data_IF_591700252023
#
_entry.id   IF_591700252023
#
_cell.length_a   1.000
_cell.length_b   1.000
_cell.length_c   1.000
_cell.angle_alpha   90.00
_cell.angle_beta   90.00
_cell.angle_gamma   90.00
#
_symmetry.space_group_name_H-M   'P 1'
#
loop_
_entity.id
_entity.type
_entity.pdbx_description
1 polymer ?
#
# COMPACT_ATOMS: atom_id res chain seq x y z
N UNK A 1 15.87 20.07 -22.67
CA UNK A 1 15.51 20.70 -21.03
C UNK A 1 16.43 20.87 -20.12
N UNK A 2 16.83 21.79 -19.36
CA UNK A 2 17.73 22.18 -18.39
C UNK A 2 17.60 21.61 -16.94
N UNK A 3 18.64 21.12 -16.51
CA UNK A 3 18.62 20.52 -15.23
C UNK A 3 17.81 21.44 -14.02
N UNK A 4 17.79 23.05 -14.56
CA UNK A 4 16.54 23.76 -13.39
C UNK A 4 15.66 23.14 -14.06
N UNK A 5 15.03 23.38 -15.08
CA UNK A 5 13.98 23.14 -15.54
C UNK A 5 12.84 21.93 -15.14
N UNK A 6 14.21 20.98 -14.74
CA UNK A 6 13.91 19.32 -14.05
C UNK A 6 13.39 19.53 -13.44
N UNK A 7 14.17 20.61 -12.15
CA UNK A 7 14.20 20.98 -10.70
C UNK A 7 13.04 21.25 -10.23
N UNK A 8 12.72 21.94 -10.94
CA UNK A 8 11.15 22.90 -10.90
C UNK A 8 10.30 22.05 -11.24
N UNK A 9 10.27 21.45 -12.27
CA UNK A 9 8.97 20.36 -12.41
C UNK A 9 8.90 19.06 -11.44
N UNK A 10 10.29 19.22 -10.69
CA UNK A 10 10.28 17.67 -9.76
C UNK A 10 9.44 18.14 -8.69
N UNK A 11 10.04 19.69 -8.03
CA UNK A 11 9.53 20.02 -6.95
C UNK A 11 7.91 20.19 -7.23
N UNK A 12 7.35 21.17 -8.18
CA UNK A 12 6.15 21.09 -8.39
C UNK A 12 5.27 19.89 -8.43
N UNK A 13 5.64 19.04 -8.73
CA UNK A 13 5.41 17.86 -8.93
C UNK A 13 5.08 17.10 -7.44
N UNK A 14 6.15 17.03 -6.76
CA UNK A 14 5.65 16.84 -5.26
C UNK A 14 4.99 17.62 -4.19
N UNK A 15 4.75 19.07 -4.38
CA UNK A 15 4.48 19.84 -3.89
C UNK A 15 2.64 19.62 -4.31
N UNK A 16 2.04 19.30 -5.71
CA UNK A 16 0.92 18.91 -6.15
C UNK A 16 0.21 17.43 -5.35
N UNK A 17 0.92 16.51 -5.36
CA UNK A 17 0.71 15.31 -4.72
C UNK A 17 1.21 14.68 -3.14
N UNK A 18 2.24 15.77 -2.78
CA UNK A 18 2.65 15.46 -1.74
C UNK A 18 1.50 16.03 0.14
N UNK A 19 0.25 15.51 0.77
CA UNK A 19 -0.33 15.48 1.68
C UNK A 19 0.90 16.42 2.64
N UNK A 20 0.64 17.69 3.15
CA UNK A 20 1.13 18.58 3.90
C UNK A 20 0.75 18.07 5.88
N UNK A 21 1.85 17.11 6.21
CA UNK A 21 1.71 16.47 7.30
C UNK A 21 1.65 18.12 8.51
N UNK A 22 0.04 17.85 9.11
CA UNK A 22 0.29 18.79 10.23
C UNK A 22 0.36 18.53 11.47
N UNK A 23 1.58 19.46 12.24
CA UNK A 23 1.84 19.05 13.40
C UNK A 23 0.66 19.08 14.42
N UNK A 24 0.82 18.12 15.12
CA UNK A 24 -0.49 17.78 16.20
C UNK A 24 -1.43 16.99 16.18
N UNK A 25 -1.83 16.48 16.87
CA UNK A 25 -3.59 15.53 16.83
C UNK A 25 -3.60 14.39 16.90
N UNK A 26 -4.46 13.52 16.56
CA UNK A 26 -5.04 12.16 17.24
C UNK A 26 -4.10 11.13 16.07
N UNK A 27 -3.52 11.33 15.21
CA UNK A 27 -2.30 10.99 14.17
C UNK A 27 -1.19 10.48 14.62
N UNK A 28 -0.53 11.46 15.54
CA UNK A 28 0.51 11.02 16.42
C UNK A 28 0.16 9.52 17.03
N UNK A 29 -0.85 9.35 17.90
CA UNK A 29 -1.59 8.57 18.54
C UNK A 29 -1.88 6.86 18.01
N UNK A 30 -2.40 7.34 16.84
CA UNK A 30 -2.44 6.35 15.97
C UNK A 30 -1.64 5.88 15.34
N UNK A 31 -0.09 6.75 15.34
CA UNK A 31 1.50 6.20 14.52
C UNK A 31 1.61 5.30 15.75
N UNK A 32 1.22 6.06 17.10
CA UNK A 32 2.29 5.01 17.93
C UNK A 32 1.47 3.36 17.82
N UNK A 33 0.19 4.02 18.05
CA UNK A 33 -0.77 2.26 18.32
C UNK A 33 -0.81 1.62 17.21
N UNK A 34 -0.35 2.56 15.80
CA UNK A 34 0.06 0.84 14.80
C UNK A 34 1.34 0.26 15.04
N UNK A 35 1.95 1.41 15.41
CA UNK A 35 3.32 0.42 15.74
C UNK A 35 3.15 -0.46 16.90
N UNK A 36 3.26 -0.29 17.52
CA UNK A 36 2.34 -1.41 18.75
C UNK A 36 2.36 -2.64 18.55
N UNK A 37 0.91 -2.08 17.62
CA UNK A 37 0.10 -3.30 16.62
C UNK A 37 0.75 -4.16 15.89
N UNK A 38 1.75 -3.82 15.36
CA UNK A 38 2.50 -4.26 14.56
C UNK A 38 3.75 -5.39 15.14
N UNK A 39 4.11 -4.54 15.90
CA UNK A 39 4.97 -5.42 17.44
C UNK A 39 4.36 -6.66 17.79
N UNK A 40 3.01 -6.27 18.04
CA UNK A 40 2.53 -7.49 18.67
C UNK A 40 2.28 -8.38 17.90
N UNK A 41 1.84 -8.10 16.64
CA UNK A 41 1.26 -9.18 15.63
C UNK A 41 2.40 -9.92 14.82
N UNK A 42 3.72 -9.43 15.05
CA UNK A 42 5.06 -9.82 14.90
C UNK A 42 5.23 -11.20 16.08
N UNK A 43 5.61 -10.77 17.07
CA UNK A 43 5.20 -12.04 17.84
C UNK A 43 4.47 -13.11 17.92
N UNK A 44 3.05 -12.71 17.46
CA UNK A 44 1.77 -13.57 17.81
C UNK A 44 1.64 -14.65 16.11
N UNK A 45 2.26 -14.53 15.43
CA UNK A 45 2.76 -15.46 14.36
C UNK A 45 1.92 -14.33 12.87
N UNK A 46 2.29 -15.40 11.75
CA UNK A 46 1.54 -15.34 10.34
C UNK A 46 0.51 -15.18 10.19
N UNK A 47 -0.51 -15.28 10.96
CA UNK A 47 -2.00 -15.51 10.47
C UNK A 47 -2.31 -13.84 11.29
N UNK A 48 -2.16 -13.67 12.80
CA UNK A 48 -2.16 -12.41 12.99
C UNK A 48 -1.66 -11.22 12.12
N UNK A 49 -0.44 -11.35 10.98
CA UNK A 49 -0.37 -10.56 10.24
C UNK A 49 -1.24 -10.27 9.42
N UNK A 50 -1.49 -11.87 8.97
CA UNK A 50 -2.75 -11.47 7.49
C UNK A 50 -3.68 -10.77 7.78
N UNK A 51 -4.19 -10.90 9.62
CA UNK A 51 -6.06 -10.62 9.97
C UNK A 51 -5.43 -8.91 10.07
N UNK A 52 -4.42 -8.19 10.49
CA UNK A 52 -3.71 -7.21 11.10
C UNK A 52 -4.07 -6.37 9.19
N UNK A 53 -3.49 -6.72 8.40
CA UNK A 53 -3.39 -6.08 6.93
C UNK A 53 -4.20 -6.36 6.44
N UNK A 54 -5.08 -7.31 6.31
CA UNK A 54 -6.30 -7.31 5.82
C UNK A 54 -7.92 -6.58 6.09
N UNK A 55 -7.30 -6.31 7.39
CA UNK A 55 -8.42 -5.43 8.09
C UNK A 55 -8.21 -3.90 7.61
N UNK A 56 -6.75 -3.28 8.10
CA UNK A 56 -6.09 -2.49 7.20
C UNK A 56 -6.52 -2.18 6.03
N UNK A 57 -6.52 -3.10 5.16
CA UNK A 57 -6.21 -2.82 3.57
C UNK A 57 -7.59 -3.08 2.93
N UNK A 58 -8.74 -3.70 3.78
CA UNK A 58 -10.20 -3.44 3.30
C UNK A 58 -10.14 -2.20 3.87
N UNK A 59 -10.41 -1.67 5.14
CA UNK A 59 -10.76 -0.20 5.33
C UNK A 59 -10.00 0.61 4.45
N UNK A 60 -8.89 0.47 4.07
CA UNK A 60 -8.09 1.21 3.25
C UNK A 60 -8.94 1.36 2.14
N UNK A 61 -9.25 0.32 1.45
CA UNK A 61 -10.25 0.07 0.08
C UNK A 61 -11.29 0.97 0.48
N UNK A 62 -12.09 0.86 1.20
CA UNK A 62 -13.59 0.91 1.78
C UNK A 62 -13.45 2.85 1.22
N UNK A 63 -12.34 3.46 2.33
CA UNK A 63 -12.16 4.93 2.52
C UNK A 63 -11.75 5.21 0.77
N UNK A 64 -10.99 4.72 0.11
CA UNK A 64 -10.64 5.41 -1.16
C UNK A 64 -11.88 5.01 -2.26
N UNK A 65 -12.52 3.90 -2.16
CA UNK A 65 -13.89 3.97 -2.56
C UNK A 65 -15.14 5.13 -1.89
N UNK A 66 -15.15 4.99 -1.04
CA UNK A 66 -15.80 6.41 -0.30
C UNK A 66 -15.43 7.66 -0.51
N UNK A 67 -13.77 8.22 -0.94
CA UNK A 67 -13.01 8.93 -1.38
C UNK A 67 -13.57 9.55 -3.07
N UNK A 68 -13.97 8.36 -3.57
CA UNK A 68 -14.28 8.17 -5.41
C UNK A 68 -16.30 8.49 -5.30
N UNK A 69 -16.57 8.14 -4.28
CA UNK A 69 -18.28 8.75 -4.38
C UNK A 69 -18.69 9.88 -3.80
N UNK A 70 -17.63 10.26 -3.00
CA UNK A 70 -17.82 11.52 -2.62
C UNK A 70 -17.86 12.47 -3.90
N UNK A 71 -17.11 12.29 -5.02
CA UNK A 71 -17.07 12.93 -6.65
C UNK A 71 -18.35 12.27 -7.56
N UNK A 72 -19.34 11.99 -6.79
CA UNK A 72 -20.54 11.36 -7.73
C UNK A 72 -19.45 10.32 -8.88
N UNK A 73 -18.25 9.41 -7.97
CA UNK A 73 -18.17 8.80 -9.34
C UNK A 73 -18.59 7.47 -9.01
N UNK A 74 -19.27 6.67 -9.60
CA UNK A 74 -19.89 5.28 -9.36
C UNK A 74 -18.65 4.24 -8.77
N UNK A 75 -18.74 3.60 -8.07
CA UNK A 75 -17.80 2.75 -6.81
C UNK A 75 -18.62 1.87 -6.03
N UNK A 76 -18.08 0.61 -6.62
CA UNK A 76 -18.40 -0.50 -5.84
C UNK A 76 -17.82 -0.77 -3.99
N UNK A 77 -17.86 -0.30 -3.32
CA UNK A 77 -17.28 0.02 -1.97
C UNK A 77 -17.44 -1.81 -1.54
N UNK A 78 -18.56 -2.20 -1.77
CA UNK A 78 -18.65 -3.55 -0.99
C UNK A 78 -17.04 -4.96 -1.45
N UNK A 79 -17.12 -4.23 -2.97
CA UNK A 79 -16.40 -5.69 -4.02
C UNK A 79 -14.73 -4.59 -3.26
N UNK A 80 -14.94 -3.31 -3.60
CA UNK A 80 -13.69 -2.93 -3.14
C UNK A 80 -12.93 -3.15 -1.91
N UNK A 81 -13.86 -2.94 -0.68
CA UNK A 81 -13.26 -3.48 1.01
C UNK A 81 -13.03 -4.74 0.60
N UNK A 82 -14.18 -5.56 0.65
CA UNK A 82 -13.67 -6.90 0.35
C UNK A 82 -13.03 -7.88 -0.56
N UNK A 83 -12.46 -7.27 -1.43
CA UNK A 83 -11.53 -7.26 -2.52
C UNK A 83 -9.85 -7.54 -2.18
N UNK A 84 -10.12 -6.24 -1.58
CA UNK A 84 -8.88 -5.90 -0.86
C UNK A 84 -7.98 -6.47 0.12
N UNK A 85 -9.40 -7.20 1.11
CA UNK A 85 -9.11 -8.05 2.34
C UNK A 85 -9.13 -9.63 1.87
N UNK A 86 -9.96 -9.49 0.92
CA UNK A 86 -9.60 -11.32 0.37
C UNK A 86 -8.57 -11.59 -0.58
N UNK A 87 -8.16 -10.64 -1.18
CA UNK A 87 -6.16 -10.82 -1.51
C UNK A 87 -5.23 -11.00 -0.46
N UNK A 88 -5.76 -10.28 0.59
CA UNK A 88 -4.80 -9.97 1.90
C UNK A 88 -4.66 -11.56 2.56
N UNK A 89 -6.13 -11.77 3.07
CA UNK A 89 -6.21 -13.08 3.45
C UNK A 89 -5.73 -14.29 2.80
N UNK A 90 -6.26 -14.54 1.10
CA UNK A 90 -5.53 -15.45 0.45
C UNK A 90 -3.89 -15.64 0.50
N UNK A 91 -3.48 -14.74 1.14
CA UNK A 91 -1.89 -14.84 0.91
C UNK A 91 -1.48 -15.83 2.09
N UNK A 92 -2.08 -15.95 3.37
CA UNK A 92 -2.16 -17.08 4.58
C UNK A 92 -1.99 -18.43 3.78
N UNK A 93 -2.47 -18.57 2.42
CA UNK A 93 -2.41 -19.91 1.98
C UNK A 93 -1.54 -20.05 0.68
N UNK A 94 -0.53 -19.03 0.16
CA UNK A 94 0.38 -18.85 -0.26
C UNK A 94 0.02 -18.37 -2.05
N UNK A 95 1.11 -17.53 -2.40
CA UNK A 95 1.16 -16.88 -4.19
C UNK A 95 -0.31 -17.30 -4.55
N UNK A 96 -0.06 -18.75 -5.09
CA UNK A 96 -1.24 -18.94 -6.18
C UNK A 96 -2.64 -18.37 -5.60
N UNK A 97 -2.91 -18.83 -4.36
CA UNK A 97 -4.26 -18.45 -3.89
C UNK A 97 -4.33 -16.85 -3.70
N UNK A 98 -3.11 -15.80 -3.69
CA UNK A 98 -3.87 -14.30 -3.72
C UNK A 98 -3.82 -13.96 -5.37
N UNK A 99 -3.39 -14.91 -6.50
CA UNK A 99 -3.43 -14.96 -7.70
C UNK A 99 -5.28 -15.21 -8.21
N UNK A 100 -5.70 -16.35 -7.31
CA UNK A 100 -7.01 -16.94 -7.42
C UNK A 100 -8.06 -15.83 -7.20
N UNK A 101 -7.41 -15.13 -5.93
CA UNK A 101 -8.15 -14.02 -5.00
C UNK A 101 -8.53 -12.90 -5.89
N UNK A 102 -7.23 -12.10 -6.69
CA UNK A 102 -7.07 -11.42 -7.34
C UNK A 102 -8.53 -11.62 -8.65
N UNK A 103 -8.05 -12.65 -9.39
CA UNK A 103 -8.75 -12.97 -10.55
C UNK A 103 -10.81 -12.84 -10.03
N UNK A 104 -10.67 -13.44 -9.15
CA UNK A 104 -12.65 -13.14 -8.67
C UNK A 104 -12.76 -11.74 -8.12
N UNK A 105 -11.58 -10.90 -7.72
CA UNK A 105 -11.90 -9.35 -7.70
C UNK A 105 -12.14 -8.72 -8.69
N UNK A 106 -11.20 -9.15 -9.60
CA UNK A 106 -11.58 -8.63 -11.33
C UNK A 106 -12.99 -9.16 -11.71
N UNK A 107 -12.72 -10.06 -11.83
CA UNK A 107 -14.41 -10.76 -12.17
C UNK A 107 -15.61 -10.26 -11.43
N UNK A 108 -15.55 -10.08 -10.30
CA UNK A 108 -16.65 -9.66 -9.59
C UNK A 108 -16.54 -8.22 -10.13
N UNK A 109 -15.77 -7.28 -10.11
CA UNK A 109 -15.48 -6.13 -10.08
C UNK A 109 -16.27 -5.75 -11.86
N UNK A 110 -15.90 -6.33 -12.50
CA UNK A 110 -16.53 -6.55 -14.18
C UNK A 110 -18.44 -6.97 -14.43
N UNK A 111 -18.28 -8.20 -13.61
CA UNK A 111 -19.96 -8.78 -13.62
C UNK A 111 -20.52 -7.57 -12.73
N UNK A 112 -20.50 -7.11 -11.61
CA UNK A 112 -21.01 -6.66 -10.22
C UNK A 112 -21.32 -4.95 -10.60
N UNK A 113 -20.36 -4.54 -11.31
CA UNK A 113 -20.30 -3.12 -11.85
C UNK A 113 -20.91 -1.97 -10.22
N UNK A 114 -21.70 -1.00 -10.23
CA UNK A 114 -22.23 -0.57 -9.21
C UNK A 114 -22.81 -1.49 -8.20
N UNK A 115 -23.87 -2.24 -9.04
CA UNK A 115 -24.09 -3.05 -7.70
C UNK A 115 -23.84 -4.03 -6.98
N UNK A 116 -24.19 -4.14 -6.34
CA UNK A 116 -23.81 -5.94 -5.32
C UNK A 116 -24.59 -6.85 -5.44
N UNK A 117 -26.14 -6.61 -5.93
CA UNK A 117 -26.90 -8.04 -5.95
C UNK A 117 -26.58 -9.24 -7.27
N UNK A 118 -26.51 -10.00 -6.38
CA UNK A 118 -25.66 -11.62 -7.41
C UNK A 118 -27.23 -12.09 -7.89
N UNK A 119 -28.00 -11.23 -9.17
CA UNK A 119 -29.23 -12.18 -9.64
C UNK A 119 -28.93 -13.31 -10.78
N UNK A 120 -29.60 -13.89 -11.09
CA UNK A 120 -29.51 -15.11 -12.12
C UNK A 120 -29.05 -14.12 -13.76
N UNK A 121 -29.18 -13.32 -14.04
CA UNK A 121 -28.81 -12.52 -14.93
C UNK A 121 -27.30 -11.70 -14.62
N UNK A 122 -26.76 -11.98 -13.75
CA UNK A 122 -25.50 -11.57 -13.72
C UNK A 122 -24.45 -12.47 -13.54
N UNK A 123 -24.81 -14.34 -13.64
CA UNK A 123 -24.12 -15.36 -13.72
C UNK A 123 -24.47 -15.90 -14.85
N UNK A 124 -25.71 -15.43 -16.02
CA UNK A 124 -25.79 -16.11 -17.01
C UNK A 124 -25.00 -15.50 -18.21
N UNK A 125 -25.32 -16.36 -19.18
CA UNK A 125 -24.93 -16.18 -20.63
C UNK A 125 -24.92 -14.23 -20.94
N UNK A 126 -26.24 -13.68 -20.86
CA UNK A 126 -26.26 -12.31 -21.10
C UNK A 126 -25.14 -11.04 -20.22
N UNK A 127 -24.40 -11.69 -19.15
CA UNK A 127 -23.92 -11.15 -18.48
C UNK A 127 -22.39 -10.24 -19.02
N UNK A 128 -21.93 -10.97 -20.29
CA UNK A 128 -20.78 -10.30 -21.10
C UNK A 128 -21.46 -9.92 -22.49
N UNK A 129 -22.54 -9.14 -22.60
CA UNK A 129 -23.06 -8.52 -23.58
C UNK A 129 -22.10 -7.32 -23.48
N UNK A 130 -21.63 -6.63 -24.81
CA UNK A 130 -20.79 -5.67 -24.93
C UNK A 130 -21.29 -4.46 -24.52
N UNK A 131 -22.57 -4.11 -24.47
CA UNK A 131 -23.36 -2.53 -23.70
C UNK A 131 -23.37 -3.03 -21.81
N UNK A 132 -23.43 -3.95 -21.46
CA UNK A 132 -23.48 -3.86 -20.12
C UNK A 132 -21.89 -4.21 -20.00
N UNK A 133 -21.17 -4.46 -20.61
CA UNK A 133 -19.69 -4.64 -20.53
C UNK A 133 -19.20 -3.01 -20.28
N UNK A 134 -19.28 -2.27 -21.38
CA UNK A 134 -19.11 -0.88 -21.53
C UNK A 134 -19.32 0.06 -20.81
N UNK A 135 -21.00 -0.07 -20.32
CA UNK A 135 -21.39 0.75 -18.85
C UNK A 135 -20.40 0.13 -17.64
N UNK A 136 -20.48 -1.06 -17.30
CA UNK A 136 -19.32 -1.87 -15.82
C UNK A 136 -18.07 -1.31 -16.11
N UNK A 137 -17.31 -1.33 -17.04
CA UNK A 137 -15.67 -1.19 -17.32
C UNK A 137 -15.35 0.12 -16.21
N UNK A 138 -16.05 1.20 -16.59
CA UNK A 138 -15.76 2.29 -15.64
C UNK A 138 -15.34 2.47 -14.33
N UNK A 139 -16.69 1.90 -13.89
CA UNK A 139 -17.06 1.30 -12.26
C UNK A 139 -16.19 0.30 -11.85
N UNK A 140 -15.66 -0.64 -12.84
CA UNK A 140 -15.10 -1.90 -12.36
C UNK A 140 -13.49 -1.15 -11.91
N UNK A 141 -13.05 -0.20 -13.31
CA UNK A 141 -11.08 0.05 -13.27
C UNK A 141 -11.09 1.32 -11.51
N UNK A 142 -12.55 2.56 -11.56
CA UNK A 142 -12.43 2.93 -9.87
C UNK A 142 -12.66 2.10 -8.95
N UNK A 143 -13.38 0.81 -9.09
CA UNK A 143 -13.79 -0.39 -8.07
C UNK A 143 -11.87 -0.86 -7.86
N UNK A 144 -11.45 -1.27 -8.55
CA UNK A 144 -9.92 -2.02 -8.59
C UNK A 144 -9.09 -1.04 -8.27
N UNK A 145 -9.01 0.56 -9.01
CA UNK A 145 -8.16 1.30 -8.34
C UNK A 145 -8.43 1.39 -6.92
N UNK A 146 -9.12 1.22 -6.21
CA UNK A 146 -9.25 1.70 -4.91
C UNK A 146 -8.77 0.48 -3.91
N UNK A 147 -8.93 -1.34 -4.67
CA UNK A 147 -8.63 -2.26 -3.82
C UNK A 147 -7.07 -3.01 -4.22
N UNK A 148 -6.70 -2.77 -5.72
CA UNK A 148 -5.87 -3.87 -5.73
C UNK A 148 -4.59 -3.43 -5.73
N UNK A 149 -4.06 -2.37 -5.90
CA UNK A 149 -2.69 -1.75 -4.80
C UNK A 149 -2.77 -2.10 -3.27
N UNK A 150 -3.69 -1.72 -2.86
CA UNK A 150 -3.90 -1.80 -1.26
C UNK A 150 -3.63 -3.32 -0.50
N UNK A 151 -4.36 -4.02 -1.69
CA UNK A 151 -4.48 -5.59 -1.42
C UNK A 151 -3.67 -6.11 -1.35
N UNK A 152 -2.73 -5.67 -2.82
CA UNK A 152 -1.29 -6.39 -3.23
C UNK A 152 -0.36 -5.93 -2.14
N UNK A 153 -0.25 -4.58 -1.56
CA UNK A 153 0.24 -4.70 -0.58
C UNK A 153 0.82 -5.45 0.70
N UNK A 154 -0.58 -5.81 1.48
CA UNK A 154 -0.95 -6.35 2.51
C UNK A 154 -0.50 -7.72 1.71
N UNK A 155 -0.82 -8.38 1.18
CA UNK A 155 -0.39 -9.79 0.51
C UNK A 155 0.88 -9.91 0.56
N UNK A 156 1.14 -9.07 0.08
CA UNK A 156 2.82 -8.99 -0.32
C UNK A 156 4.24 -9.04 1.22
N UNK A 157 3.41 -7.89 2.21
CA UNK A 157 3.35 -8.04 3.40
C UNK A 157 2.97 -9.39 4.21
N UNK A 158 1.97 -10.08 4.27
CA UNK A 158 2.25 -11.42 4.53
C UNK A 158 2.83 -12.39 3.99
N UNK A 159 3.14 -12.37 2.44
CA UNK A 159 4.06 -13.33 2.19
C UNK A 159 5.39 -12.68 2.90
N UNK A 160 6.07 -11.38 3.16
CA UNK A 160 7.77 -11.59 3.56
C UNK A 160 7.55 -11.53 4.62
N UNK A 161 6.53 -11.61 5.79
CA UNK A 161 6.27 -12.59 7.23
C UNK A 161 6.46 -13.93 7.26
N UNK A 162 5.77 -14.51 6.18
CA UNK A 162 5.83 -16.25 6.22
C UNK A 162 7.25 -16.82 5.44
N UNK A 163 8.02 -15.53 4.69
CA UNK A 163 9.17 -16.18 4.07
C UNK A 163 10.25 -16.11 5.53
N UNK A 164 10.70 -14.97 5.61
CA UNK A 164 10.79 -15.11 7.35
C UNK A 164 10.66 -14.09 8.18
N UNK A 165 10.37 -13.64 9.56
CA UNK A 165 10.39 -12.81 10.80
C UNK A 165 11.12 -11.72 10.62
N UNK A 166 12.72 -11.87 10.47
CA UNK A 166 13.41 -11.07 10.38
C UNK A 166 13.53 -9.81 9.11
N UNK A 167 13.39 -10.69 8.23
CA UNK A 167 13.00 -9.92 6.93
C UNK A 167 11.71 -8.90 6.67
N UNK A 168 10.74 -9.48 7.88
CA UNK A 168 9.28 -8.91 7.59
C UNK A 168 9.48 -7.70 8.42
N UNK A 169 10.62 -7.88 9.86
CA UNK A 169 11.25 -7.09 11.12
C UNK A 169 11.76 -5.54 9.97
N UNK A 170 12.76 -6.11 9.12
CA UNK A 170 14.10 -4.71 8.12
C UNK A 170 12.81 -4.39 7.63
N UNK A 171 11.51 -5.11 6.67
CA UNK A 171 10.28 -4.42 6.02
C UNK A 171 9.42 -2.88 6.88
N UNK A 172 9.06 -3.71 7.98
CA UNK A 172 8.53 -2.63 9.27
C UNK A 172 9.47 -1.77 9.77
N UNK A 173 10.95 -2.07 9.50
CA UNK A 173 11.36 -0.98 10.44
C UNK A 173 11.89 0.09 9.12
N UNK A 174 11.68 -0.23 7.99
CA UNK A 174 12.19 1.28 7.19
C UNK A 174 10.68 1.16 7.05
N UNK A 175 9.99 0.89 6.12
CA UNK A 175 8.50 1.81 6.66
C UNK A 175 8.23 3.11 7.79
N UNK A 176 8.21 2.26 8.96
CA UNK A 176 8.02 2.73 10.17
C UNK A 176 9.12 4.19 10.55
N UNK A 177 10.96 3.93 9.95
CA UNK A 177 11.37 5.17 10.15
C UNK A 177 11.55 6.35 9.02
N UNK A 178 11.32 5.85 8.03
CA UNK A 178 10.57 6.56 6.91
C UNK A 178 9.49 7.49 7.03
N UNK A 179 8.15 6.43 7.33
CA UNK A 179 7.37 7.90 8.29
C UNK A 179 7.31 8.64 9.40
N UNK A 180 8.22 7.78 10.44
CA UNK A 180 8.67 8.85 11.40
C UNK A 180 9.58 9.66 10.70
N UNK A 181 10.63 9.77 10.23
CA UNK A 181 11.64 10.66 9.62
C UNK A 181 10.84 12.22 8.47
N UNK A 182 10.04 11.16 8.09
CA UNK A 182 8.82 12.31 6.41
C UNK A 182 7.61 13.02 7.64
N UNK A 183 7.24 12.37 8.86
CA UNK A 183 6.39 13.10 9.59
C UNK A 183 6.99 14.37 11.00
N UNK A 184 7.91 13.79 11.25
CA UNK A 184 8.87 14.43 12.50
C UNK A 184 9.13 16.25 11.68
N UNK A 185 10.42 15.70 10.51
CA UNK A 185 11.14 16.64 10.22
C UNK A 185 9.44 17.65 8.97
N UNK A 186 9.13 16.09 8.43
CA UNK A 186 7.83 17.55 7.45
C UNK A 186 6.77 18.08 8.20
N UNK A 187 6.83 17.63 9.30
CA UNK A 187 5.84 18.68 10.12
C UNK A 187 5.66 20.02 10.49
N UNK A 188 7.24 20.35 11.08
CA UNK A 188 8.28 21.44 11.24
C UNK A 188 8.28 22.35 9.54
N UNK A 189 8.46 21.90 8.56
CA UNK A 189 9.59 22.14 7.61
C UNK A 189 8.35 23.15 6.51
N UNK A 190 8.45 24.45 6.01
CA UNK A 190 7.98 25.02 5.10
C UNK A 190 7.63 24.27 3.70
N UNK A 191 8.92 23.42 3.51
CA UNK A 191 8.96 22.52 2.28
C UNK A 191 8.89 21.07 2.55
N UNK A 192 8.36 20.21 1.82
CA UNK A 192 7.65 19.29 1.99
C UNK A 192 8.65 18.05 1.85
N UNK A 193 9.76 18.83 0.88
CA UNK A 193 10.87 17.69 0.85
C UNK A 193 11.76 16.99 1.52
N UNK A 194 12.04 17.91 2.41
CA UNK A 194 12.57 18.23 3.71
C UNK A 194 12.63 16.68 4.93
N UNK A 195 11.25 16.67 4.73
CA UNK A 195 10.56 15.44 5.45
C UNK A 195 10.89 14.23 4.59
N UNK A 196 10.29 13.62 3.39
CA UNK A 196 10.96 13.12 2.72
C UNK A 196 12.57 12.72 2.86
N UNK A 197 12.80 13.93 2.33
CA UNK A 197 14.68 13.70 2.77
C UNK A 197 15.28 13.11 3.76
N UNK A 198 14.78 13.51 5.48
CA UNK A 198 14.36 13.18 6.41
C UNK A 198 14.57 11.41 6.55
N UNK A 199 13.26 11.36 6.20
CA UNK A 199 12.58 9.88 6.25
C UNK A 199 13.54 8.97 5.77
N UNK A 200 14.41 9.52 4.13
CA UNK A 200 15.23 8.26 3.43
C UNK A 200 16.57 8.18 4.39
N UNK A 201 17.02 9.54 4.67
CA UNK A 201 18.24 9.13 5.85
C UNK A 201 17.83 8.49 7.10
N UNK A 202 16.83 8.34 7.50
CA UNK A 202 16.57 7.30 8.53
C UNK A 202 16.51 6.03 8.12
N UNK A 203 16.16 5.67 7.14
CA UNK A 203 16.18 4.91 6.02
C UNK A 203 17.69 3.96 5.75
N UNK A 204 19.04 4.70 5.91
CA UNK A 204 20.22 4.56 5.81
C UNK A 204 20.45 4.42 6.63
N UNK A 205 20.17 4.29 7.77
CA UNK A 205 20.20 3.99 9.54
C UNK A 205 20.07 2.75 9.61
N UNK A 206 18.72 2.31 9.38
CA UNK A 206 18.08 0.93 9.47
C UNK A 206 18.67 0.15 8.05
N UNK A 207 19.22 0.72 7.28
CA UNK A 207 19.65 -0.37 6.31
C UNK A 207 21.31 -0.90 6.71
N UNK A 208 22.15 0.67 7.56
CA UNK A 208 23.40 -0.05 7.56
C UNK A 208 23.11 -1.19 8.86
N UNK A 209 22.27 -1.04 10.16
CA UNK A 209 21.97 -1.36 11.15
C UNK A 209 21.49 -3.07 10.41
N UNK A 210 20.96 -2.97 9.93
CA UNK A 210 20.48 -4.32 9.24
C UNK A 210 21.47 -5.27 8.20
N UNK A 211 22.56 -4.36 7.59
CA UNK A 211 23.90 -4.65 7.12
C UNK A 211 24.73 -5.84 8.26
N UNK A 212 24.60 -5.06 9.38
CA UNK A 212 24.96 -5.59 10.72
C UNK A 212 24.46 -7.24 10.98
N UNK A 213 23.39 -7.05 11.02
CA UNK A 213 22.21 -8.31 11.55
C UNK A 213 22.45 -9.37 10.77
N UNK A 214 22.16 -9.03 9.14
CA UNK A 214 22.42 -9.89 7.79
C UNK A 214 20.70 -10.65 8.29
N UNK A 215 19.56 -10.04 8.24
CA UNK A 215 18.74 -10.87 8.67
C UNK A 215 18.32 -12.34 7.41
N UNK A 216 18.25 -13.02 7.67
CA UNK A 216 17.89 -14.06 7.09
C UNK A 216 15.94 -13.90 6.37
N UNK A 217 16.09 -15.02 4.93
CA UNK A 217 17.45 -15.10 4.26
C UNK A 217 19.20 -14.70 3.28
N UNK A 218 18.80 -13.28 3.48
CA UNK A 218 20.08 -12.44 3.12
C UNK A 218 21.35 -13.31 3.36
N UNK A 219 22.55 -13.21 2.82
CA UNK A 219 23.23 -14.29 3.16
C UNK A 219 24.68 -12.95 2.94
N UNK A 220 24.66 -12.24 2.14
CA UNK A 220 25.42 -11.11 1.64
C UNK A 220 25.71 -9.82 2.00
N UNK A 221 26.11 -8.97 2.64
CA UNK A 221 25.99 -7.64 2.81
C UNK A 221 25.76 -6.97 1.93
N UNK A 222 25.76 -7.11 0.64
CA UNK A 222 24.95 -6.52 -0.53
C UNK A 222 24.05 -6.31 -1.43
N UNK A 223 23.44 -7.54 -0.37
CA UNK A 223 22.18 -8.08 -0.97
C UNK A 223 20.72 -6.96 -0.12
N UNK A 224 21.43 -7.22 1.38
CA UNK A 224 20.83 -6.24 2.43
C UNK A 224 20.85 -5.06 1.83
N UNK A 225 21.92 -4.35 1.64
CA UNK A 225 22.31 -2.76 1.29
C UNK A 225 21.42 -2.48 -0.07
N UNK A 226 20.98 -3.10 -1.38
CA UNK A 226 20.60 -3.15 -2.16
C UNK A 226 19.23 -3.16 -2.07
N UNK A 227 18.61 -4.22 -1.18
CA UNK A 227 17.20 -4.75 -0.75
C UNK A 227 16.73 -3.23 -0.08
N UNK A 228 17.72 -2.65 0.89
CA UNK A 228 17.20 -2.08 2.09
C UNK A 228 17.36 -0.56 0.59
N UNK A 229 17.88 -0.29 -0.11
CA UNK A 229 17.88 1.21 -0.80
C UNK A 229 16.78 0.82 -1.78
N UNK A 230 16.42 -0.09 -2.21
CA UNK A 230 14.96 -0.26 -3.26
C UNK A 230 13.45 -0.04 -2.36
N UNK A 231 13.89 -0.80 -1.19
CA UNK A 231 12.53 -0.45 -0.31
C UNK A 231 12.69 0.98 0.56
N UNK A 232 13.41 1.99 0.57
CA UNK A 232 13.57 3.25 0.93
C UNK A 232 13.65 4.41 -0.34
N UNK A 233 13.53 3.97 -1.57
CA UNK A 233 12.68 4.22 -2.41
C UNK A 233 11.64 4.19 -2.75
N UNK A 234 11.65 3.08 -2.74
CA UNK A 234 9.89 2.77 -2.78
C UNK A 234 8.87 3.24 -2.12
N UNK A 235 9.31 3.75 -0.79
CA UNK A 235 8.37 4.22 0.37
C UNK A 235 7.86 5.51 -0.16
N UNK A 236 8.63 6.66 -0.42
CA UNK A 236 8.09 7.74 -1.55
C UNK A 236 7.24 7.26 -2.71
N UNK A 237 7.61 6.68 -3.17
CA UNK A 237 7.02 6.33 -4.56
C UNK A 237 5.46 5.75 -4.25
N UNK A 238 5.21 4.92 -2.92
CA UNK A 238 4.12 4.16 -2.57
C UNK A 238 3.39 5.48 -2.29
N UNK A 239 3.66 6.31 -1.63
CA UNK A 239 3.15 7.80 -1.17
C UNK A 239 2.10 8.60 -2.27
N UNK A 240 3.48 8.69 -3.19
CA UNK A 240 3.12 8.98 -5.22
C UNK A 240 1.71 8.23 -5.30
N UNK A 241 1.64 6.69 -5.19
CA UNK A 241 0.85 6.23 -5.76
C UNK A 241 -0.14 5.98 -4.87
N UNK A 242 -0.14 5.68 -3.72
CA UNK A 242 -1.51 6.63 -2.81
C UNK A 242 -2.28 7.82 -3.25
N UNK A 243 -1.25 8.65 -3.80
CA UNK A 243 -2.50 10.34 -4.13
C UNK A 243 -2.79 10.12 -5.59
N UNK A 244 -2.12 8.88 -5.98
CA UNK A 244 -2.32 9.02 -7.43
C UNK A 244 -3.90 8.07 -7.20
N UNK A 245 -4.46 6.99 -6.59
CA UNK A 245 -5.29 6.27 -6.50
C UNK A 245 -6.27 6.99 -5.73
N UNK A 246 -6.21 7.82 -5.25
CA UNK A 246 -7.24 9.07 -4.61
C UNK A 246 -8.14 10.18 -5.92
N UNK A 247 -9.16 10.35 -5.39
CA UNK A 247 -9.69 11.60 -6.90
C UNK A 247 -9.21 12.86 -6.53
N UNK A 248 -8.53 13.30 -5.63
CA UNK A 248 -7.55 14.38 -4.89
C UNK A 248 -6.24 13.77 -4.14
N UNK A 249 -5.65 14.49 -3.91
CA UNK A 249 -4.27 14.03 -2.83
C UNK A 249 -4.88 14.25 -2.02
N UNK A 250 -5.41 15.65 -1.40
CA UNK A 250 -6.06 15.89 -0.09
C UNK A 250 -7.39 14.94 0.44
N UNK A 251 -7.73 14.28 0.27
CA UNK A 251 -8.85 13.28 -0.06
C UNK A 251 -8.60 12.57 1.56
N UNK A 252 -9.67 12.54 2.38
CA UNK A 252 -9.64 11.54 3.80
C UNK A 252 -9.98 10.71 3.90
N UNK A 253 -8.71 9.38 3.47
CA UNK A 253 -8.76 8.47 3.51
C UNK A 253 -7.63 8.11 4.66
N UNK A 254 -7.68 7.88 5.84
CA UNK A 254 -6.43 7.67 7.04
C UNK A 254 -5.92 6.74 6.73
N UNK A 255 -6.80 5.49 6.52
CA UNK A 255 -6.01 4.17 6.46
C UNK A 255 -4.90 4.15 5.44
N UNK A 256 -5.39 4.52 4.26
CA UNK A 256 -4.88 4.11 3.09
C UNK A 256 -3.97 5.10 2.98
N UNK A 257 -3.26 6.30 3.99
CA UNK A 257 -2.43 7.48 4.27
C UNK A 257 -1.65 6.65 5.43
N UNK A 258 -2.09 5.86 5.62
CA UNK A 258 -1.30 4.58 6.89
C UNK A 258 -0.33 3.59 6.18
N UNK A 259 -0.77 3.35 5.21
CA UNK A 259 -0.56 2.26 4.26
C UNK A 259 -0.01 2.63 3.11
N UNK A 260 0.36 4.11 3.09
CA UNK A 260 0.80 4.58 1.18
C UNK A 260 1.96 4.10 1.27
N UNK A 261 3.41 3.95 2.06
CA UNK A 261 4.76 3.79 2.24
C UNK A 261 4.97 2.32 1.87
N UNK A 262 3.81 1.46 2.50
CA UNK A 262 3.59 0.13 2.43
C UNK A 262 3.28 -0.55 0.80
N UNK A 263 2.60 0.46 0.35
CA UNK A 263 2.06 -0.15 -1.20
C UNK A 263 2.71 -0.33 -2.70
N UNK A 264 4.05 0.21 -2.23
CA UNK A 264 5.25 0.13 -2.97
C UNK A 264 6.64 -1.12 -2.15
N UNK A 265 6.91 -0.45 -1.19
CA UNK A 265 7.97 -1.01 -0.27
C UNK A 265 7.76 -2.39 0.47
N UNK A 266 6.28 -2.71 0.37
CA UNK A 266 6.35 -4.48 0.79
C UNK A 266 6.16 -5.42 -0.83
N UNK A 267 5.75 -4.99 -1.37
CA UNK A 267 6.28 -5.88 -2.98
C UNK A 267 7.35 -5.78 -3.18
N UNK A 268 8.47 -4.75 -3.33
CA UNK A 268 9.83 -4.12 -3.87
C UNK A 268 10.35 -5.18 -2.58
N UNK A 269 9.89 -5.18 -1.42
CA UNK A 269 10.81 -5.86 -0.75
C UNK A 269 10.79 -7.88 -0.86
N UNK A 270 9.42 -8.18 -1.03
CA UNK A 270 9.02 -9.41 -1.63
C UNK A 270 9.93 -9.95 -2.81
N UNK A 271 9.92 -9.10 -3.76
CA UNK A 271 10.26 -9.61 -4.73
C UNK A 271 12.05 -9.47 -4.93
N UNK A 272 12.60 -8.07 -4.30
CA UNK A 272 13.72 -8.45 -3.67
C UNK A 272 14.23 -10.00 -3.03
N UNK A 273 13.87 -10.13 -1.67
CA UNK A 273 14.03 -11.66 -1.37
C UNK A 273 13.60 -12.27 -2.37
N UNK A 274 13.30 -12.78 -3.27
CA UNK A 274 12.76 -13.43 -4.35
C UNK A 274 14.11 -13.62 -5.17
N UNK A 275 14.76 -12.71 -5.56
CA UNK A 275 16.00 -12.26 -6.54
C UNK A 275 17.32 -12.31 -5.64
N UNK A 276 17.26 -12.52 -4.32
CA UNK A 276 18.55 -12.00 -3.94
C UNK A 276 18.45 -13.20 -3.30
N UNK A 277 18.00 -14.10 -2.95
CA UNK A 277 18.32 -16.01 -2.58
C UNK A 277 17.90 -16.88 -3.15
#
# INVERSE_FOLDING_TARGET
MGTAEVKALVLNFFDRYAVRQRAGGPRLRFGVAWFVCLMAVLLSGSFAVTVLFAVAAGVAALQTAGAWRSRKVKVNQAVAGSGAALMTLAAWHGNRAVGVALLIVVVAAVLLGADTKIDRTTLGRGSFTRERLSSHLPIASATLRSCLFVGLAGAATVQVHRTDPMSFLYLVSVACVYDSGDYLVGSGSRRRIVGTIAGLIGVVVVVLAMTAIQPAPLKVDSDVRWLGLAMGLACPLGQLLASWTLPNARAKAPALRRLDSWLITAPACLVGLWILT
#
